data_IF_886917027723
#
_entry.id   IF_886917027723
#
_cell.length_a   1.000
_cell.length_b   1.000
_cell.length_c   1.000
_cell.angle_alpha   90.00
_cell.angle_beta   90.00
_cell.angle_gamma   90.00
#
_symmetry.space_group_name_H-M   'P 1'
#
loop_
_entity.id
_entity.type
_entity.pdbx_description
1 polymer ?
#
# COMPACT_ATOMS: atom_id res chain seq x y z
N UNK A 1 11.59 12.46 -18.37
CA UNK A 1 12.17 11.03 -18.29
C UNK A 1 11.45 11.04 -16.62
N UNK A 2 10.74 9.84 -16.86
CA UNK A 2 9.88 9.29 -15.60
C UNK A 2 10.62 8.54 -14.76
N UNK A 3 11.43 8.76 -13.71
CA UNK A 3 11.44 7.96 -12.63
C UNK A 3 10.79 6.91 -12.81
N UNK A 4 11.32 5.49 -13.19
CA UNK A 4 10.73 4.27 -12.61
C UNK A 4 11.27 4.08 -11.18
N UNK A 5 10.43 4.24 -10.23
CA UNK A 5 10.46 3.78 -8.69
C UNK A 5 10.25 2.70 -8.82
N UNK A 6 11.01 1.43 -8.16
CA UNK A 6 10.33 0.35 -7.66
C UNK A 6 9.40 0.67 -7.04
N UNK A 7 8.40 0.37 -7.48
CA UNK A 7 6.88 -0.04 -6.51
C UNK A 7 6.90 -1.10 -5.63
N UNK A 8 8.33 -1.72 -5.42
CA UNK A 8 7.95 -2.89 -4.42
C UNK A 8 8.74 -2.38 -3.24
N UNK A 9 8.17 -2.06 -2.53
CA UNK A 9 8.77 -1.71 -1.03
C UNK A 9 9.18 -2.69 -0.31
N UNK A 10 10.16 -3.17 0.04
CA UNK A 10 10.94 -4.55 0.67
C UNK A 10 10.83 -3.98 2.39
N UNK A 11 9.82 -3.85 2.57
CA UNK A 11 9.37 -3.37 4.35
C UNK A 11 10.87 -4.46 4.74
N UNK A 12 11.39 -3.67 6.40
CA UNK A 12 12.67 -4.27 6.59
C UNK A 12 12.20 -5.73 7.37
N UNK A 13 10.72 -5.69 7.78
CA UNK A 13 10.25 -7.08 8.26
C UNK A 13 8.85 -7.92 7.43
N UNK A 14 9.37 -7.64 5.93
CA UNK A 14 8.29 -8.15 4.59
C UNK A 14 9.00 -8.37 3.86
N UNK A 15 9.90 -9.65 3.56
CA UNK A 15 11.08 -9.93 2.30
C UNK A 15 10.19 -9.91 0.94
N UNK A 16 8.86 -9.75 0.85
CA UNK A 16 8.01 -10.40 -0.36
C UNK A 16 7.70 -8.99 -0.91
N UNK A 17 8.14 -8.94 -2.45
CA UNK A 17 7.89 -8.30 -3.39
C UNK A 17 5.93 -7.58 -3.12
N UNK A 18 6.25 -6.25 -2.83
CA UNK A 18 4.79 -5.98 -2.91
C UNK A 18 4.53 -4.65 -2.81
N UNK A 19 3.44 -4.16 -3.49
CA UNK A 19 3.58 -2.56 -3.89
C UNK A 19 2.06 -1.91 -2.27
N UNK A 20 2.76 -1.13 -1.71
CA UNK A 20 1.64 -0.34 -0.99
C UNK A 20 0.97 0.42 -1.24
N UNK A 21 -0.63 0.35 -1.32
CA UNK A 21 -1.78 1.21 -1.95
C UNK A 21 -2.08 1.45 -0.70
N UNK A 22 -2.43 2.99 -0.91
CA UNK A 22 -3.03 3.66 0.35
C UNK A 22 -5.04 4.19 -0.57
N UNK A 23 -5.94 4.07 0.28
CA UNK A 23 -6.77 4.03 -0.52
C UNK A 23 -7.82 4.40 1.05
N UNK A 24 -9.11 5.66 0.50
CA UNK A 24 -10.03 5.78 1.43
C UNK A 24 -11.63 5.25 0.71
N UNK A 25 -12.48 5.65 1.42
CA UNK A 25 -13.89 5.67 0.56
C UNK A 25 -13.77 7.04 1.28
N UNK A 26 -15.08 7.50 0.66
CA UNK A 26 -15.60 8.67 0.55
C UNK A 26 -15.88 9.10 2.50
N UNK A 27 -16.30 7.99 3.00
CA UNK A 27 -16.78 8.00 4.20
C UNK A 27 -15.45 8.26 4.91
N UNK A 28 -14.63 7.29 4.72
CA UNK A 28 -12.92 7.48 5.70
C UNK A 28 -12.47 8.56 5.22
N UNK A 29 -12.33 9.16 3.86
CA UNK A 29 -11.97 10.06 4.01
C UNK A 29 -12.11 11.49 4.47
N UNK A 30 -13.58 11.43 4.68
CA UNK A 30 -14.55 12.10 5.74
C UNK A 30 -13.95 12.46 7.05
N UNK A 31 -13.69 11.11 7.74
CA UNK A 31 -13.12 11.00 8.70
C UNK A 31 -11.76 11.17 9.14
N UNK A 32 -11.03 11.36 8.20
CA UNK A 32 -10.14 11.46 8.49
C UNK A 32 -8.87 9.99 8.48
N UNK A 33 -9.79 9.15 7.80
CA UNK A 33 -9.59 7.94 8.25
C UNK A 33 -8.86 7.04 6.77
N UNK A 34 -8.15 5.89 6.78
CA UNK A 34 -7.73 5.60 5.23
C UNK A 34 -7.18 3.89 6.17
N UNK A 35 -7.33 3.16 4.70
CA UNK A 35 -6.91 1.96 4.62
C UNK A 35 -5.79 1.83 3.87
N UNK A 36 -5.18 0.51 4.17
CA UNK A 36 -3.81 0.00 3.71
C UNK A 36 -3.67 -0.86 3.17
N UNK A 37 -3.62 -1.61 1.91
CA UNK A 37 -3.24 -3.05 1.48
C UNK A 37 -1.61 -2.81 0.82
N UNK A 38 -1.15 -4.20 1.11
CA UNK A 38 0.30 -4.73 0.80
C UNK A 38 -0.41 -5.63 -0.34
N UNK A 39 0.26 -5.61 -1.72
CA UNK A 39 -0.75 -6.18 -2.64
C UNK A 39 0.97 -6.80 -3.27
N UNK A 40 0.82 -8.35 -3.07
CA UNK A 40 2.19 -8.86 -3.76
C UNK A 40 2.15 -9.46 -4.79
N UNK A 41 2.86 -9.60 -5.29
CA UNK A 41 3.26 -9.80 -6.56
C UNK A 41 4.30 -10.76 -6.78
N UNK A 42 4.37 -11.28 -8.38
CA UNK A 42 5.75 -12.21 -8.06
C UNK A 42 7.15 -11.64 -8.97
N UNK A 43 7.77 -11.98 -9.57
CA UNK A 43 9.02 -11.41 -10.14
C UNK A 43 8.96 -11.02 -11.47
N UNK A 44 7.45 -11.43 -12.13
CA UNK A 44 7.20 -11.10 -13.35
C UNK A 44 5.79 -9.72 -13.41
N UNK A 45 5.69 -8.91 -12.14
CA UNK A 45 5.01 -7.95 -11.28
C UNK A 45 3.48 -9.17 -11.52
N UNK A 46 2.92 -10.60 -11.38
CA UNK A 46 2.05 -10.87 -11.48
C UNK A 46 1.09 -10.66 -10.20
N UNK A 47 -0.11 -10.44 -9.88
CA UNK A 47 -0.70 -10.60 -8.62
C UNK A 47 -0.54 -12.00 -7.96
N UNK A 48 0.06 -11.82 -6.88
CA UNK A 48 -0.16 -13.38 -6.17
C UNK A 48 -0.23 -13.28 -4.32
N UNK A 49 -1.40 -12.50 -3.85
CA UNK A 49 -2.05 -12.32 -3.00
C UNK A 49 -2.22 -10.65 -2.74
N UNK A 50 -2.70 -10.05 -1.83
CA UNK A 50 -3.28 -9.13 -0.93
C UNK A 50 -3.23 -9.71 0.84
N UNK A 51 -2.68 -8.63 1.51
CA UNK A 51 -3.05 -8.35 2.60
C UNK A 51 -3.59 -7.37 3.25
N UNK A 52 -4.65 -7.02 3.93
CA UNK A 52 -5.60 -5.85 3.73
C UNK A 52 -5.36 -5.41 5.27
N UNK A 53 -5.00 -4.61 5.58
CA UNK A 53 -4.66 -4.15 6.96
C UNK A 53 -6.02 -3.13 7.34
N UNK A 54 -6.31 -3.01 8.63
CA UNK A 54 -7.21 -2.44 9.44
C UNK A 54 -7.37 -0.84 9.05
N UNK A 55 -8.26 -0.82 9.22
CA UNK A 55 -8.64 1.25 8.77
C UNK A 55 -7.74 1.98 10.18
N UNK A 56 -7.57 2.81 9.53
CA UNK A 56 -6.36 3.69 10.67
C UNK A 56 -6.75 4.92 10.20
N UNK A 57 -6.69 5.64 11.38
CA UNK A 57 -6.87 7.46 11.27
C UNK A 57 -5.02 7.91 10.02
N UNK A 58 -5.66 8.38 9.73
CA UNK A 58 -4.34 9.39 8.83
C UNK A 58 -3.67 10.07 9.53
N UNK A 59 -1.74 9.60 9.53
CA UNK A 59 -1.06 10.34 10.05
C UNK A 59 -0.64 11.46 9.00
N UNK A 60 -0.04 12.32 10.05
CA UNK A 60 0.75 13.40 9.22
C UNK A 60 2.14 13.33 7.69
N UNK A 61 2.06 11.74 7.56
CA UNK A 61 3.25 11.07 6.95
C UNK A 61 2.28 10.75 5.30
N UNK A 62 1.09 10.51 5.54
CA UNK A 62 0.35 9.62 4.82
C UNK A 62 -0.48 11.09 3.57
N UNK A 63 0.21 12.16 3.49
CA UNK A 63 -0.51 13.53 3.09
C UNK A 63 0.81 13.11 1.42
#
# INVERSE_FOLDING_TARGET
MAILKNPSHTSHTDMKPHATALFATEEQFKNNKSQVAHIYHDEQGRYTGHVLYQERDNKPSDN
#
